data_IF_462755544502
#
_entry.id   IF_462755544502
#
_cell.length_a   1.000
_cell.length_b   1.000
_cell.length_c   1.000
_cell.angle_alpha   90.00
_cell.angle_beta   90.00
_cell.angle_gamma   90.00
#
_symmetry.space_group_name_H-M   'P 1'
#
loop_
_entity.id
_entity.type
_entity.pdbx_description
1 polymer ?
#
# COMPACT_ATOMS: atom_id res chain seq x y z
N UNK A 1 -24.95 -4.87 -6.52
CA UNK A 1 -23.79 -4.07 -5.50
C UNK A 1 -22.91 -5.09 -5.15
N UNK A 2 -21.93 -5.55 -5.26
CA UNK A 2 -20.94 -6.79 -4.51
C UNK A 2 -21.00 -6.07 -3.46
N UNK A 3 -20.96 -6.93 -2.85
CA UNK A 3 -20.36 -6.82 -1.17
C UNK A 3 -19.01 -7.15 -0.84
N UNK A 4 -18.24 -6.52 -0.94
CA UNK A 4 -16.68 -6.61 -0.51
C UNK A 4 -16.50 -6.62 1.04
N UNK A 5 -15.76 -7.95 1.23
CA UNK A 5 -15.39 -8.48 2.52
C UNK A 5 -14.08 -8.22 2.82
N UNK A 6 -13.43 -7.61 3.77
CA UNK A 6 -12.17 -7.70 3.72
C UNK A 6 -11.59 -8.70 5.26
N UNK A 7 -11.73 -10.17 4.99
CA UNK A 7 -11.67 -11.01 6.27
C UNK A 7 -10.39 -10.72 6.24
N UNK A 8 -9.60 -11.25 7.61
CA UNK A 8 -8.52 -11.76 7.81
C UNK A 8 -7.65 -12.51 6.92
N UNK A 9 -7.90 -13.58 6.62
CA UNK A 9 -7.21 -14.79 5.84
C UNK A 9 -7.15 -13.84 4.60
N UNK A 10 -7.62 -13.27 3.89
CA UNK A 10 -8.11 -12.78 2.70
C UNK A 10 -6.72 -11.67 2.65
N UNK A 11 -6.84 -10.29 3.82
CA UNK A 11 -5.09 -9.55 3.70
C UNK A 11 -4.15 -10.51 4.28
N UNK A 12 -4.12 -11.50 5.05
CA UNK A 12 -3.00 -12.31 5.37
C UNK A 12 -2.64 -12.76 3.87
N UNK A 13 -3.25 -13.68 3.09
CA UNK A 13 -3.20 -13.89 1.78
C UNK A 13 -2.07 -12.65 1.24
N UNK A 14 -2.67 -11.84 1.10
CA UNK A 14 -2.43 -10.34 0.16
C UNK A 14 -0.99 -9.85 1.06
N UNK A 15 -1.22 -9.99 2.38
CA UNK A 15 0.00 -9.61 2.41
C UNK A 15 1.46 -10.88 2.56
N UNK A 16 1.19 -12.07 2.33
CA UNK A 16 2.26 -13.01 2.17
C UNK A 16 2.57 -13.01 0.62
N UNK A 17 1.46 -12.20 -0.18
CA UNK A 17 1.87 -12.35 -1.98
C UNK A 17 2.53 -10.99 -2.44
N UNK A 18 2.72 -10.23 -1.49
CA UNK A 18 3.55 -8.67 -1.75
C UNK A 18 4.80 -9.20 -2.69
N UNK A 19 4.95 -8.35 -3.47
CA UNK A 19 6.27 -8.81 -4.59
C UNK A 19 7.63 -7.91 -3.72
N UNK A 20 8.53 -8.94 -3.72
CA UNK A 20 9.59 -8.13 -3.14
C UNK A 20 10.03 -7.18 -3.80
N UNK A 21 9.84 -6.19 -3.70
CA UNK A 21 10.29 -4.85 -4.76
C UNK A 21 11.63 -4.52 -4.21
N UNK A 22 12.22 -4.00 -5.04
CA UNK A 22 14.00 -3.46 -5.10
C UNK A 22 13.65 -1.65 -4.83
N UNK A 23 12.53 -1.42 -4.85
CA UNK A 23 11.90 -0.14 -4.66
C UNK A 23 11.33 0.00 -2.91
N UNK A 24 11.73 0.44 -2.13
CA UNK A 24 11.37 0.30 -0.70
C UNK A 24 10.24 1.28 -1.22
N UNK A 25 9.21 1.23 -0.35
CA UNK A 25 8.03 2.05 -0.26
C UNK A 25 8.55 3.48 0.18
N UNK A 26 7.50 4.44 -0.02
CA UNK A 26 7.80 5.79 1.00
C UNK A 26 8.17 5.89 2.28
N UNK A 27 7.56 4.97 2.85
CA UNK A 27 7.61 3.84 4.31
C UNK A 27 8.71 3.40 4.98
N UNK A 28 9.83 3.09 3.78
CA UNK A 28 10.95 1.98 3.91
C UNK A 28 10.88 0.82 4.74
N UNK A 29 9.65 0.23 4.58
CA UNK A 29 9.25 -0.70 5.41
C UNK A 29 9.66 -2.03 4.71
N UNK A 30 10.95 -3.09 4.84
CA UNK A 30 10.64 -4.43 4.20
C UNK A 30 9.63 -4.89 3.94
N UNK A 31 9.43 -5.32 2.62
CA UNK A 31 8.28 -5.93 2.26
C UNK A 31 8.07 -7.50 3.32
N UNK A 32 10.10 -7.95 3.37
CA UNK A 32 9.80 -9.25 4.25
C UNK A 32 9.40 -8.88 6.10
N UNK A 33 9.69 -7.95 6.61
CA UNK A 33 9.05 -7.61 7.68
C UNK A 33 7.32 -7.81 7.51
N UNK A 34 6.58 -6.83 6.55
CA UNK A 34 5.54 -6.94 6.40
C UNK A 34 4.81 -8.79 6.15
N UNK A 35 5.32 -9.36 5.92
CA UNK A 35 5.05 -10.79 5.83
C UNK A 35 5.31 -11.74 6.48
N UNK A 36 6.46 -11.21 7.61
CA UNK A 36 6.72 -11.58 8.81
C UNK A 36 5.07 -11.32 9.94
N UNK A 37 5.05 -10.05 9.62
CA UNK A 37 4.16 -9.01 10.47
C UNK A 37 2.52 -9.76 9.65
N UNK A 38 2.38 -10.66 9.02
CA UNK A 38 1.10 -10.29 8.38
C UNK A 38 0.24 -10.92 8.93
N UNK A 39 0.15 -12.23 10.00
CA UNK A 39 -1.15 -13.09 10.78
C UNK A 39 -1.02 -11.86 12.06
N UNK A 40 -0.26 -10.53 12.18
CA UNK A 40 -0.53 -9.83 13.49
C UNK A 40 -1.43 -8.77 13.30
N UNK A 41 -0.67 -8.40 11.73
CA UNK A 41 -1.42 -7.14 11.01
C UNK A 41 -3.04 -7.33 10.19
N UNK A 42 -3.13 -8.52 10.24
CA UNK A 42 -4.29 -8.95 8.79
C UNK A 42 -5.38 -8.51 9.52
N UNK A 43 -5.65 -9.09 11.01
CA UNK A 43 -6.78 -8.62 12.12
C UNK A 43 -6.90 -7.13 11.82
N UNK A 44 -5.97 -6.36 12.37
CA UNK A 44 -6.42 -4.51 12.40
C UNK A 44 -6.63 -3.82 11.00
N UNK A 45 -5.91 -4.63 10.25
CA UNK A 45 -5.90 -4.14 8.29
C UNK A 45 -7.18 -4.44 7.95
N UNK A 46 -7.65 -5.84 8.02
CA UNK A 46 -9.08 -6.02 8.10
C UNK A 46 -10.18 -5.23 8.75
N UNK A 47 -9.78 -4.82 9.50
CA UNK A 47 -11.14 -3.91 10.38
C UNK A 47 -11.05 -2.58 9.56
N UNK A 48 -9.91 -2.19 9.56
CA UNK A 48 -9.55 -1.04 9.27
C UNK A 48 -10.00 -0.88 7.90
N UNK A 49 -9.83 -1.50 6.61
CA UNK A 49 -10.16 -1.80 5.14
C UNK A 49 -11.62 -1.72 5.14
N UNK A 50 -12.67 -3.06 6.20
CA UNK A 50 -14.20 -2.78 5.90
C UNK A 50 -14.65 -1.47 6.76
N UNK A 51 -14.00 -0.62 7.58
CA UNK A 51 -14.34 0.56 7.94
C UNK A 51 -14.08 1.45 7.27
N UNK A 52 -13.41 1.53 6.53
CA UNK A 52 -12.85 2.79 5.56
C UNK A 52 -13.73 2.51 4.24
N UNK A 53 -13.75 1.49 4.03
CA UNK A 53 -15.21 0.62 2.82
C UNK A 53 -16.69 1.15 3.33
N UNK A 54 -16.89 0.81 4.58
CA UNK A 54 -17.63 1.35 4.70
C UNK A 54 -18.89 2.66 5.15
N UNK A 55 -17.56 3.69 5.79
CA UNK A 55 -17.61 4.79 5.97
C UNK A 55 -17.89 5.96 4.78
N UNK A 56 -16.70 5.54 3.85
CA UNK A 56 -16.22 6.27 2.41
C UNK A 56 -15.21 6.94 3.07
N UNK A 57 -14.41 7.04 4.28
CA UNK A 57 -13.13 7.73 4.77
C UNK A 57 -11.77 7.30 4.84
N UNK A 58 -10.92 7.22 4.36
CA UNK A 58 -9.52 6.77 4.38
C UNK A 58 -9.15 7.32 5.39
N UNK A 59 -8.09 6.83 6.43
CA UNK A 59 -6.90 7.98 7.23
C UNK A 59 -6.35 9.02 5.96
N UNK A 60 -5.87 9.73 6.85
CA UNK A 60 -5.92 11.15 5.97
C UNK A 60 -4.09 11.57 5.94
N UNK A 61 -3.32 10.26 6.51
CA UNK A 61 -2.32 9.76 6.05
C UNK A 61 -1.91 9.22 4.73
N UNK A 62 -3.40 8.53 4.23
CA UNK A 62 -3.08 7.71 2.97
C UNK A 62 -3.58 8.19 2.01
N UNK A 63 -3.61 9.38 2.44
CA UNK A 63 -4.36 10.40 0.91
C UNK A 63 -3.26 11.25 0.83
N UNK A 64 -2.43 11.28 1.11
CA UNK A 64 -0.91 12.02 1.33
C UNK A 64 0.34 11.33 0.42
N UNK A 65 0.11 11.80 -1.19
CA UNK A 65 1.27 10.93 -1.57
C UNK A 65 2.62 11.42 -1.82
N UNK A 66 3.11 10.62 -1.25
CA UNK A 66 4.99 10.97 -1.23
C UNK A 66 5.28 11.47 -2.34
N UNK A 67 5.38 12.82 -3.32
CA UNK A 67 5.99 12.74 -4.63
C UNK A 67 7.58 12.71 -4.59
N UNK A 68 8.08 11.71 -5.09
CA UNK A 68 9.62 11.54 -4.58
C UNK A 68 10.06 11.79 -6.42
N UNK A 69 11.01 12.85 -6.63
CA UNK A 69 11.38 13.02 -7.95
C UNK A 69 12.17 12.58 -8.65
N UNK A 70 12.05 11.69 -9.47
CA UNK A 70 13.23 10.57 -9.74
C UNK A 70 13.79 11.13 -11.02
N UNK A 71 15.07 11.65 -10.81
CA UNK A 71 16.22 12.34 -11.64
C UNK A 71 16.52 11.29 -12.70
N UNK A 72 15.83 10.72 -13.72
CA UNK A 72 16.28 9.95 -15.11
C UNK A 72 17.19 10.97 -15.72
N UNK A 73 18.72 10.17 -15.39
CA UNK A 73 19.34 10.31 -15.67
C UNK A 73 19.52 10.48 -17.39
N UNK A 74 18.99 11.35 -18.19
CA UNK A 74 18.71 11.42 -19.73
C UNK A 74 18.15 12.27 -20.26
N UNK A 75 19.28 13.27 -20.55
CA UNK A 75 19.34 14.69 -21.69
C UNK A 75 17.42 15.12 -22.14
N UNK A 76 17.21 16.29 -21.05
CA UNK A 76 16.24 16.41 -22.01
C UNK A 76 14.67 16.46 -21.61
N UNK A 77 14.42 17.63 -20.33
CA UNK A 77 13.09 18.06 -19.79
C UNK A 77 11.98 17.85 -20.15
N UNK A 78 11.91 16.29 -19.74
CA UNK A 78 10.46 16.21 -18.84
C UNK A 78 10.04 15.16 -17.74
N UNK A 79 10.01 16.43 -16.35
CA UNK A 79 9.59 15.34 -15.37
C UNK A 79 7.81 15.05 -15.39
N UNK A 80 8.05 13.83 -15.98
CA UNK A 80 6.54 13.78 -15.62
C UNK A 80 6.33 13.21 -14.41
N UNK A 81 5.73 13.00 -13.27
CA UNK A 81 4.79 12.80 -12.06
C UNK A 81 4.21 11.56 -12.40
N UNK A 82 4.95 10.35 -12.62
CA UNK A 82 3.72 8.86 -12.75
C UNK A 82 3.66 8.52 -11.43
N UNK A 83 1.99 8.61 -11.13
CA UNK A 83 1.51 8.27 -9.93
C UNK A 83 1.74 6.78 -9.18
N UNK A 84 2.89 6.82 -8.46
CA UNK A 84 2.80 5.41 -8.36
C UNK A 84 1.91 5.20 -6.95
N UNK A 85 0.31 4.69 -7.52
CA UNK A 85 -0.39 4.30 -6.72
C UNK A 85 -0.45 2.56 -6.28
N UNK A 86 -0.12 2.69 -5.11
CA UNK A 86 0.31 1.15 -4.30
C UNK A 86 0.81 0.02 -5.00
#
# INVERSE_FOLDING_TARGET
>A
MGTVHFTEEIIQEELLNLKESISPGSDAIPTKLLKELASEMAKPLALLFQTSFATGCLPSYWKIATITPLFKNGNGASAEPYLHLL
#
